data_IF_945497271961
#
_entry.id   IF_945497271961
#
_cell.length_a   1.000
_cell.length_b   1.000
_cell.length_c   1.000
_cell.angle_alpha   90.00
_cell.angle_beta   90.00
_cell.angle_gamma   90.00
#
_symmetry.space_group_name_H-M   'P 1'
#
loop_
_entity.id
_entity.type
_entity.pdbx_description
1 polymer ?
#
# COMPACT_ATOMS: atom_id res chain seq x y z
N UNK A 1 10.67 -6.29 -6.80
CA UNK A 1 10.77 -6.79 -5.86
C UNK A 1 9.24 -8.15 -5.60
N UNK A 2 8.53 -8.65 -4.59
CA UNK A 2 7.18 -9.77 -4.83
C UNK A 2 6.51 -8.65 -4.21
N UNK A 3 5.13 -8.88 -3.96
CA UNK A 3 4.17 -8.25 -3.45
C UNK A 3 2.98 -9.37 -3.02
N UNK A 4 2.94 -9.15 -1.47
CA UNK A 4 2.31 -10.21 -1.00
C UNK A 4 1.23 -9.14 -0.33
N UNK A 5 -0.44 -9.66 -1.04
CA UNK A 5 -1.41 -8.82 -0.31
C UNK A 5 -2.25 -9.28 0.46
N UNK A 6 -2.16 -8.87 1.96
CA UNK A 6 -3.46 -9.19 2.91
C UNK A 6 -4.95 -9.13 2.49
N UNK A 7 -5.10 -7.95 1.90
CA UNK A 7 -6.76 -7.91 1.51
C UNK A 7 -7.08 -8.10 -0.56
N UNK A 8 -8.09 -9.14 -0.46
CA UNK A 8 -8.25 -9.76 -1.59
C UNK A 8 -9.58 -8.40 -2.71
N UNK A 9 -9.89 -7.36 -2.23
CA UNK A 9 -10.47 -6.27 -2.54
C UNK A 9 -8.95 -5.67 -3.85
N UNK A 10 -7.80 -5.26 -2.99
CA UNK A 10 -6.52 -4.48 -3.21
C UNK A 10 -5.74 -5.50 -4.00
N UNK A 11 -5.67 -7.15 -4.14
CA UNK A 11 -4.82 -7.69 -5.27
C UNK A 11 -6.16 -7.75 -6.06
N UNK A 12 -7.12 -8.05 -6.42
CA UNK A 12 -8.10 -7.80 -7.76
C UNK A 12 -8.19 -6.52 -8.52
N UNK A 13 -8.36 -5.48 -7.75
CA UNK A 13 -7.57 -4.11 -8.46
C UNK A 13 -6.21 -3.75 -8.69
N UNK A 14 -5.22 -4.48 -8.29
CA UNK A 14 -3.75 -4.19 -8.85
C UNK A 14 -3.65 -4.99 -9.89
N UNK A 15 -4.35 -6.07 -9.97
CA UNK A 15 -3.34 -7.39 -10.70
C UNK A 15 -4.25 -7.06 -12.47
N UNK A 16 -3.88 -7.64 -13.50
CA UNK A 16 -4.77 -7.58 -14.18
C UNK A 16 -5.76 -8.84 -14.16
N UNK A 17 -6.95 -8.42 -14.60
CA UNK A 17 -7.23 -7.26 -15.47
C UNK A 17 -7.81 -6.04 -15.10
N UNK A 18 -7.50 -5.91 -13.97
CA UNK A 18 -7.74 -4.43 -12.47
C UNK A 18 -9.27 -4.73 -12.23
N UNK A 19 -9.69 -5.33 -11.62
CA UNK A 19 -11.12 -5.53 -11.20
C UNK A 19 -11.41 -4.41 -9.42
N UNK A 20 -11.96 -3.45 -10.09
CA UNK A 20 -12.18 -2.43 -8.75
C UNK A 20 -13.64 -3.01 -8.17
N UNK A 21 -12.81 -3.04 -6.84
CA UNK A 21 -13.74 -3.47 -5.67
C UNK A 21 -15.04 -2.44 -5.66
N UNK A 22 -16.70 -3.35 -5.34
CA UNK A 22 -17.95 -2.27 -5.55
C UNK A 22 -17.34 -1.00 -4.95
N UNK A 23 -17.01 -0.96 -3.78
CA UNK A 23 -17.04 0.48 -2.41
C UNK A 23 -15.68 1.18 -2.75
N UNK A 24 -14.75 1.21 -3.72
CA UNK A 24 -13.55 1.86 -4.26
C UNK A 24 -13.57 2.71 -5.26
N UNK A 25 -13.43 4.07 -5.17
CA UNK A 25 -13.65 5.16 -6.38
C UNK A 25 -12.46 4.77 -7.66
N UNK A 26 -12.74 5.33 -8.20
CA UNK A 26 -11.41 5.16 -9.30
C UNK A 26 -10.24 5.78 -8.79
N UNK A 27 -10.03 6.71 -8.15
CA UNK A 27 -9.44 7.62 -7.50
C UNK A 27 -7.98 6.25 -6.71
N UNK A 28 -9.19 5.64 -5.48
CA UNK A 28 -8.49 4.88 -4.95
C UNK A 28 -7.43 3.58 -5.80
N UNK A 29 -8.55 3.21 -6.91
CA UNK A 29 -7.65 2.16 -7.57
C UNK A 29 -6.27 2.56 -8.02
N UNK A 30 -6.29 3.80 -8.95
CA UNK A 30 -5.37 4.57 -9.85
C UNK A 30 -4.22 4.87 -8.69
N UNK A 31 -4.07 5.18 -7.20
CA UNK A 31 -3.55 5.09 -6.05
C UNK A 31 -2.66 4.20 -5.61
N UNK A 32 -3.70 3.32 -5.16
CA UNK A 32 -3.17 1.61 -5.15
C UNK A 32 -2.15 1.47 -6.27
N UNK A 33 -2.44 1.42 -7.71
CA UNK A 33 -2.00 0.87 -8.61
C UNK A 33 -0.74 1.54 -9.00
N UNK A 34 -0.36 2.83 -8.70
CA UNK A 34 0.63 3.87 -8.42
C UNK A 34 1.74 2.83 -7.58
N UNK A 35 1.33 2.49 -6.30
CA UNK A 35 1.80 2.41 -5.13
C UNK A 35 2.41 0.73 -5.50
N UNK A 36 1.71 0.03 -6.31
CA UNK A 36 2.22 -1.18 -6.86
C UNK A 36 2.94 -1.44 -7.33
N UNK A 37 3.00 -0.34 -8.51
CA UNK A 37 3.84 -0.18 -9.59
C UNK A 37 5.39 0.58 -9.27
N UNK A 38 5.56 1.44 -8.11
CA UNK A 38 6.83 1.43 -7.50
C UNK A 38 7.18 0.68 -6.84
N UNK A 39 6.43 -0.25 -6.20
CA UNK A 39 7.08 -1.65 -5.55
C UNK A 39 7.51 -2.83 -6.38
N UNK A 40 7.12 -2.66 -7.71
CA UNK A 40 7.64 -3.74 -8.46
C UNK A 40 8.85 -2.84 -9.45
N UNK A 41 9.03 -1.85 -9.43
CA UNK A 41 10.18 -1.19 -9.90
C UNK A 41 11.11 -1.12 -9.15
N UNK A 42 10.92 -1.21 -7.32
CA UNK A 42 11.70 -1.19 -6.69
C UNK A 42 12.60 -2.23 -6.06
N UNK A 43 14.33 -2.24 -6.07
CA UNK A 43 14.68 -3.20 -5.86
C UNK A 43 15.15 -3.57 -4.36
N UNK A 44 15.07 -2.56 -3.57
CA UNK A 44 15.24 -2.46 -1.72
C UNK A 44 13.83 -1.43 -1.39
N UNK A 45 14.18 -1.49 -0.24
CA UNK A 45 12.71 -1.01 0.48
C UNK A 45 12.51 0.68 0.19
N UNK A 46 14.54 1.42 0.42
CA UNK A 46 14.59 2.30 0.40
C UNK A 46 13.96 2.94 -1.09
N UNK A 47 14.17 2.18 -1.98
CA UNK A 47 13.80 2.87 -3.38
C UNK A 47 12.40 3.31 -3.49
N UNK A 48 11.17 2.59 -2.55
CA UNK A 48 9.73 2.78 -2.69
C UNK A 48 9.54 3.90 -1.44
N UNK A 49 10.23 3.50 -0.30
CA UNK A 49 10.13 4.73 0.55
C UNK A 49 10.37 5.84 0.71
N UNK A 50 11.55 6.18 -0.45
CA UNK A 50 12.13 7.85 -0.57
C UNK A 50 11.19 8.47 -1.72
N UNK A 51 10.21 7.91 -2.04
CA UNK A 51 9.38 8.45 -3.28
C UNK A 51 8.52 9.45 -2.34
N UNK A 52 8.26 10.47 -2.58
CA UNK A 52 7.65 11.85 -2.30
C UNK A 52 6.29 11.75 -2.59
N UNK A 53 6.31 11.44 -4.07
CA UNK A 53 4.93 10.63 -4.67
C UNK A 53 3.95 10.03 -3.67
N UNK A 54 4.39 8.99 -2.88
CA UNK A 54 3.55 7.94 -2.38
C UNK A 54 3.50 8.42 -1.51
N UNK A 55 3.52 9.98 -0.66
CA UNK A 55 3.31 10.27 0.31
C UNK A 55 3.51 9.34 1.39
N UNK A 56 4.23 8.55 1.86
CA UNK A 56 4.34 7.22 2.49
C UNK A 56 4.81 8.13 4.11
N UNK A 57 4.09 7.78 5.11
CA UNK A 57 4.41 8.03 6.52
C UNK A 57 4.76 7.16 7.71
N UNK A 58 5.55 7.07 8.87
CA UNK A 58 5.35 5.84 9.24
C UNK A 58 4.45 5.80 10.16
N UNK A 59 4.10 4.00 10.45
CA UNK A 59 2.82 4.55 11.18
C UNK A 59 3.03 4.15 12.72
N UNK A 60 2.30 5.04 13.72
CA UNK A 60 2.65 5.16 15.08
C UNK A 60 2.63 4.43 16.04
N UNK A 61 1.99 3.17 15.31
CA UNK A 61 1.81 2.22 16.28
C UNK A 61 2.76 0.92 16.02
N UNK A 62 3.33 1.11 14.73
CA UNK A 62 4.40 0.20 14.27
C UNK A 62 5.85 0.85 13.40
N UNK A 63 6.92 1.24 14.06
CA UNK A 63 8.11 1.56 13.17
C UNK A 63 8.22 0.93 12.28
N UNK A 64 8.41 -0.63 11.87
CA UNK A 64 8.24 -1.25 10.79
C UNK A 64 6.99 -1.12 9.60
N UNK A 65 6.19 -0.60 10.11
CA UNK A 65 5.13 -0.01 8.80
C UNK A 65 5.24 1.29 8.29
N UNK A 66 4.67 1.29 6.97
CA UNK A 66 4.19 2.76 6.70
C UNK A 66 3.02 2.82 6.19
N UNK A 67 2.43 3.74 6.04
CA UNK A 67 0.94 4.23 5.56
C UNK A 67 0.91 5.27 4.05
N UNK A 68 -0.20 5.34 3.46
CA UNK A 68 -0.25 6.04 2.40
C UNK A 68 -1.92 6.33 2.24
N UNK A 69 -2.60 7.25 2.61
CA UNK A 69 -3.90 7.31 2.62
C UNK A 69 -4.36 7.09 0.61
N UNK A 70 -5.39 6.17 0.75
CA UNK A 70 -6.14 5.84 -0.62
C UNK A 70 -6.78 6.96 -1.18
N UNK A 71 -7.57 7.15 0.09
CA UNK A 71 -8.78 8.12 -0.08
C UNK A 71 -8.89 8.13 1.84
N UNK A 72 -9.98 9.45 1.65
CA UNK A 72 -10.74 9.64 3.13
C UNK A 72 -10.99 8.30 4.19
N UNK A 73 -11.54 7.66 3.60
CA UNK A 73 -12.01 6.32 4.00
C UNK A 73 -10.99 4.83 4.20
N UNK A 74 -9.92 4.98 3.34
CA UNK A 74 -9.34 3.89 3.45
C UNK A 74 -7.80 3.97 3.19
N UNK A 75 -6.85 3.62 4.08
CA UNK A 75 -5.37 3.83 4.47
C UNK A 75 -4.74 2.37 3.77
N UNK A 76 -3.66 2.55 2.78
CA UNK A 76 -3.21 1.44 2.50
C UNK A 76 -1.82 1.50 3.46
N UNK A 77 -1.42 0.22 4.14
CA UNK A 77 0.08 -0.18 4.81
C UNK A 77 0.77 -1.08 4.13
N UNK A 78 1.86 -0.86 4.42
CA UNK A 78 3.21 -1.24 3.57
C UNK A 78 4.02 -1.91 4.72
N UNK A 79 4.43 -3.19 4.67
CA UNK A 79 5.54 -3.45 5.39
C UNK A 79 6.59 -4.21 4.49
N UNK A 80 8.11 -3.89 4.94
CA UNK A 80 9.05 -5.23 3.89
C UNK A 80 9.56 -6.35 4.49
N UNK A 81 9.92 -7.39 3.85
CA UNK A 81 10.22 -8.35 4.50
C UNK A 81 11.59 -8.25 3.99
N UNK A 82 12.47 -7.76 4.42
CA UNK A 82 13.42 -7.63 4.03
C UNK A 82 14.90 -8.15 3.80
N UNK A 83 14.56 -9.40 4.73
CA UNK A 83 15.28 -10.47 4.89
C UNK A 83 14.78 -11.81 4.30
N UNK A 84 13.80 -11.84 3.15
CA UNK A 84 13.36 -12.52 2.38
C UNK A 84 14.12 -12.45 1.15
N UNK A 85 14.68 -13.46 0.48
CA UNK A 85 15.04 -13.21 -1.10
C UNK A 85 14.10 -13.91 -2.33
N UNK A 86 13.29 -13.76 -2.86
CA UNK A 86 13.08 -11.99 -3.24
C UNK A 86 12.46 -11.39 -1.64
N UNK A 87 13.15 -9.85 -1.67
CA UNK A 87 12.36 -9.30 -0.82
C UNK A 87 10.53 -9.22 -1.50
N UNK A 88 9.90 -9.16 -0.22
CA UNK A 88 8.33 -8.94 -0.31
C UNK A 88 7.84 -7.74 0.16
N UNK A 89 6.97 -6.91 -0.34
CA UNK A 89 6.60 -6.11 0.10
C UNK A 89 4.88 -6.64 0.20
N UNK A 90 4.26 -6.65 1.77
CA UNK A 90 3.14 -6.83 2.09
C UNK A 90 2.46 -5.38 2.28
N UNK A 91 1.07 -5.87 2.06
CA UNK A 91 0.17 -4.80 1.30
C UNK A 91 -0.80 -5.07 2.32
N UNK A 92 -1.38 -4.06 2.84
CA UNK A 92 -2.78 -3.96 3.86
C UNK A 92 -3.99 -2.94 3.33
N UNK A 93 -4.83 -2.84 3.81
CA UNK A 93 -5.76 -1.96 3.43
C UNK A 93 -6.60 -1.69 4.71
N UNK A 94 -6.89 -0.93 5.80
CA UNK A 94 -7.63 -0.54 6.73
C UNK A 94 -8.85 0.10 6.59
N UNK A 95 -9.65 0.51 7.05
CA UNK A 95 -10.12 1.96 7.01
C UNK A 95 -9.41 2.93 7.59
N UNK A 96 -9.72 4.04 7.07
CA UNK A 96 -8.51 5.45 7.90
C UNK A 96 -9.05 5.30 9.30
N UNK A 97 -8.51 5.42 9.86
CA UNK A 97 -8.29 5.70 11.36
C UNK A 97 -8.41 7.06 11.43
N UNK A 98 -10.31 7.67 11.37
CA UNK A 98 -10.28 9.06 11.76
C UNK A 98 -10.16 8.80 13.08
N UNK A 99 -9.23 9.89 13.35
CA UNK A 99 -8.89 10.35 15.02
C UNK A 99 -10.53 10.68 15.37
N UNK A 100 -10.59 9.89 16.07
CA UNK A 100 -11.95 10.08 17.06
C UNK A 100 -11.23 11.11 17.77
N UNK A 101 -11.33 12.67 17.53
CA UNK A 101 -11.11 13.49 18.27
C UNK A 101 -11.68 13.03 19.80
N UNK A 102 -10.35 13.53 20.59
CA UNK A 102 -11.06 13.68 22.08
C UNK A 102 -11.44 15.34 22.01
#
# INVERSE_FOLDING_TARGET
MEIEYLDRGARDAATPPGVRPPDWSHAEVSRLRLVVQCIRAGRIPSDVLSLRSLRLRTDPDDPGRVRTELSYDRTLTLAFKADSSPITAMLDIAPTRTDSGR
#
